data_IF_292725680426
#
_entry.id   IF_292725680426
#
_cell.length_a   1.000
_cell.length_b   1.000
_cell.length_c   1.000
_cell.angle_alpha   90.00
_cell.angle_beta   90.00
_cell.angle_gamma   90.00
#
_symmetry.space_group_name_H-M   'P 1'
#
loop_
_entity.id
_entity.type
_entity.pdbx_description
1 polymer ?
#
# COMPACT_ATOMS: atom_id res chain seq x y z
N UNK A 1 22.67 66.88 64.08
CA UNK A 1 21.82 67.36 63.03
C UNK A 1 21.78 66.83 62.07
N UNK A 2 20.83 65.61 61.29
CA UNK A 2 20.49 65.11 59.98
C UNK A 2 21.66 64.85 58.79
N UNK A 3 22.05 63.86 58.82
CA UNK A 3 21.55 62.48 57.84
C UNK A 3 21.22 63.01 56.06
N UNK A 4 22.09 61.98 55.53
CA UNK A 4 22.20 62.10 54.35
C UNK A 4 22.67 60.75 54.10
N UNK A 5 22.47 59.16 54.48
CA UNK A 5 23.09 58.41 53.42
C UNK A 5 22.48 58.03 52.28
N UNK A 6 23.06 58.21 50.97
CA UNK A 6 22.45 58.03 49.72
C UNK A 6 22.42 56.41 49.76
N UNK A 7 21.95 55.40 49.85
CA UNK A 7 21.75 54.18 49.63
C UNK A 7 21.26 54.12 48.08
N UNK A 8 22.09 53.69 47.84
CA UNK A 8 21.93 53.32 45.51
C UNK A 8 21.29 52.07 45.62
N UNK A 9 20.17 51.13 45.55
CA UNK A 9 19.83 50.21 45.11
C UNK A 9 20.22 50.09 43.67
N UNK A 10 21.11 49.04 43.67
CA UNK A 10 21.54 48.12 42.43
C UNK A 10 19.93 47.21 42.55
N UNK A 11 19.00 47.54 41.73
CA UNK A 11 17.86 46.70 40.83
C UNK A 11 18.72 45.55 39.97
N UNK A 12 19.12 44.55 40.41
CA UNK A 12 19.50 43.43 39.83
C UNK A 12 18.37 42.89 38.94
N UNK A 13 18.31 43.05 37.78
CA UNK A 13 17.28 43.04 36.58
C UNK A 13 17.43 41.38 36.61
N UNK A 14 16.60 40.55 37.04
CA UNK A 14 16.72 39.32 36.53
C UNK A 14 17.24 39.18 34.91
N UNK A 15 18.65 38.59 35.28
CA UNK A 15 18.83 37.99 33.50
C UNK A 15 18.08 36.87 33.02
N UNK A 16 17.08 36.61 32.21
CA UNK A 16 16.61 35.78 32.12
C UNK A 16 17.24 35.05 31.40
N UNK A 17 17.88 33.72 31.73
CA UNK A 17 18.49 33.17 30.85
C UNK A 17 17.38 32.56 30.01
N UNK A 18 17.97 32.56 28.58
CA UNK A 18 16.94 32.21 27.43
C UNK A 18 17.36 31.49 27.12
N UNK A 19 16.07 30.19 28.08
CA UNK A 19 16.47 29.05 27.72
C UNK A 19 16.21 28.87 26.06
N UNK A 20 16.65 27.49 25.25
CA UNK A 20 16.96 27.10 24.49
C UNK A 20 15.59 26.09 24.04
N UNK A 21 14.67 26.70 23.12
CA UNK A 21 14.18 25.05 22.67
C UNK A 21 15.18 23.79 22.13
N UNK A 22 14.75 22.54 23.20
CA UNK A 22 15.81 21.95 22.58
C UNK A 22 15.72 21.28 21.15
N UNK A 23 16.83 20.64 20.32
CA UNK A 23 16.57 20.39 18.91
C UNK A 23 15.71 19.43 18.72
N UNK A 24 15.94 17.83 19.52
CA UNK A 24 15.47 16.91 20.01
C UNK A 24 13.98 16.89 20.06
N UNK A 25 13.02 17.70 20.75
CA UNK A 25 11.87 18.46 21.21
C UNK A 25 11.43 19.38 19.74
N UNK A 26 11.93 19.86 18.83
CA UNK A 26 11.68 20.12 18.03
C UNK A 26 11.39 18.66 16.93
N UNK A 27 12.23 18.12 16.69
CA UNK A 27 12.76 16.89 16.12
C UNK A 27 11.02 16.17 16.25
N UNK A 28 11.07 15.43 17.44
CA UNK A 28 10.46 14.96 17.90
C UNK A 28 8.22 15.36 17.47
N UNK A 29 8.03 16.86 17.75
CA UNK A 29 6.80 18.00 17.58
C UNK A 29 6.92 17.03 15.54
N UNK A 30 8.09 17.63 14.62
CA UNK A 30 7.74 17.50 13.42
C UNK A 30 7.64 15.97 13.01
N UNK A 31 8.39 14.80 13.28
CA UNK A 31 7.86 13.78 13.60
C UNK A 31 6.80 12.82 13.93
N UNK A 32 6.44 13.70 14.75
CA UNK A 32 4.74 13.15 15.26
C UNK A 32 3.63 13.24 14.30
N UNK A 33 3.83 14.08 13.28
CA UNK A 33 3.54 14.02 11.96
C UNK A 33 2.74 13.81 11.17
N UNK A 34 3.90 12.02 10.98
CA UNK A 34 4.31 11.11 10.36
C UNK A 34 3.30 10.36 10.03
N UNK A 35 2.51 9.75 9.36
CA UNK A 35 1.98 8.32 9.60
C UNK A 35 2.47 7.37 10.10
N UNK A 36 1.58 5.89 10.72
CA UNK A 36 1.63 4.83 11.00
C UNK A 36 2.97 3.92 10.33
N UNK A 37 2.51 4.32 8.99
CA UNK A 37 3.01 2.72 7.94
C UNK A 37 4.21 4.04 7.11
N UNK A 38 4.90 4.90 7.68
CA UNK A 38 6.21 5.53 7.29
C UNK A 38 6.94 5.72 8.10
N UNK A 39 8.60 5.25 7.52
CA UNK A 39 9.85 5.55 8.44
C UNK A 39 9.98 7.62 8.00
N UNK A 40 10.46 8.32 8.76
CA UNK A 40 11.08 9.91 8.93
C UNK A 40 11.99 9.58 9.41
N UNK A 41 12.88 10.61 9.35
CA UNK A 41 13.81 11.40 9.87
C UNK A 41 13.99 12.76 8.96
N UNK A 42 14.11 13.49 10.78
CA UNK A 42 14.49 15.29 10.65
C UNK A 42 15.52 15.08 10.94
N UNK A 43 16.59 15.62 9.76
CA UNK A 43 18.15 16.03 10.12
C UNK A 43 17.33 17.88 10.79
N UNK A 44 18.20 18.57 11.42
CA UNK A 44 18.66 19.46 12.08
C UNK A 44 19.25 20.30 12.48
N UNK A 45 20.18 21.32 12.26
CA UNK A 45 21.35 21.92 12.42
C UNK A 45 21.37 21.94 14.03
N UNK A 46 22.15 21.02 14.59
CA UNK A 46 22.61 21.05 16.43
C UNK A 46 23.04 22.69 16.90
N UNK A 47 23.42 23.52 16.24
CA UNK A 47 23.55 24.80 16.30
C UNK A 47 22.32 25.95 16.62
N UNK A 48 20.92 24.94 16.23
CA UNK A 48 19.42 25.79 15.90
C UNK A 48 19.40 26.62 17.47
N UNK A 49 18.82 27.72 17.37
CA UNK A 49 18.96 28.34 18.61
C UNK A 49 17.16 29.22 18.54
N UNK A 50 16.50 28.26 18.74
CA UNK A 50 14.70 28.64 19.17
C UNK A 50 14.94 29.00 20.31
N UNK A 51 13.93 30.55 21.08
CA UNK A 51 13.48 30.55 22.28
C UNK A 51 12.75 29.39 22.54
N UNK A 52 12.55 28.60 23.97
CA UNK A 52 11.82 27.80 24.54
C UNK A 52 10.67 28.52 24.24
N UNK A 53 9.55 27.28 23.65
CA UNK A 53 8.18 27.32 23.77
C UNK A 53 7.25 27.11 25.48
N UNK A 54 6.76 28.26 26.06
CA UNK A 54 6.19 28.00 26.93
C UNK A 54 4.96 26.87 26.91
N UNK A 55 4.33 26.32 25.71
CA UNK A 55 3.48 25.86 25.93
C UNK A 55 3.99 24.59 25.05
N UNK A 56 3.09 23.38 24.16
CA UNK A 56 3.19 22.54 23.44
C UNK A 56 3.30 22.75 22.10
N UNK A 57 4.66 22.48 21.63
CA UNK A 57 4.91 22.92 19.74
C UNK A 57 3.66 22.82 18.80
N UNK A 58 3.04 23.50 18.26
CA UNK A 58 2.20 22.78 16.91
C UNK A 58 2.86 22.76 15.91
N UNK A 59 2.43 21.39 15.11
CA UNK A 59 3.50 20.65 14.35
C UNK A 59 2.20 20.30 13.14
N UNK A 60 2.45 20.97 11.52
CA UNK A 60 1.26 20.67 10.80
C UNK A 60 2.25 20.42 9.25
N UNK A 61 2.45 19.74 8.65
CA UNK A 61 2.23 19.47 7.39
C UNK A 61 2.19 20.49 6.31
N UNK A 62 3.01 20.85 5.89
CA UNK A 62 3.15 21.95 4.97
C UNK A 62 3.03 21.20 3.44
N UNK A 63 3.72 20.53 2.88
CA UNK A 63 3.98 19.46 1.80
C UNK A 63 4.26 17.91 1.78
N UNK A 64 4.73 17.40 1.11
CA UNK A 64 5.12 15.84 1.75
C UNK A 64 6.09 15.38 2.00
N UNK A 65 6.83 16.53 2.04
CA UNK A 65 8.33 16.18 2.73
C UNK A 65 8.96 17.67 4.15
N UNK A 66 8.13 18.14 4.11
CA UNK A 66 8.30 19.91 4.96
C UNK A 66 6.60 19.64 6.00
N UNK A 67 7.10 19.37 7.12
CA UNK A 67 6.44 20.36 8.65
C UNK A 67 6.54 21.64 9.06
N UNK A 68 5.83 22.70 9.10
CA UNK A 68 6.25 23.33 9.83
C UNK A 68 5.42 22.91 11.43
N UNK A 69 7.04 23.46 12.51
CA UNK A 69 7.24 23.39 13.79
C UNK A 69 6.56 24.74 14.04
N UNK A 70 5.85 25.14 14.81
CA UNK A 70 5.57 26.53 15.90
C UNK A 70 5.14 26.19 16.73
N UNK A 71 5.71 27.74 17.95
CA UNK A 71 5.20 27.83 19.27
C UNK A 71 4.29 28.82 18.46
N UNK A 72 2.86 28.09 19.25
CA UNK A 72 1.64 29.16 19.17
C UNK A 72 1.34 29.91 20.18
N UNK A 73 2.11 31.15 20.17
CA UNK A 73 1.88 32.55 20.74
C UNK A 73 2.23 33.57 19.84
N UNK A 74 1.81 35.04 20.30
CA UNK A 74 1.81 36.22 19.06
C UNK A 74 3.22 36.93 19.01
N UNK A 75 4.07 36.29 19.70
CA UNK A 75 5.47 36.68 19.81
C UNK A 75 6.19 35.26 19.26
N UNK A 76 5.67 34.12 18.87
CA UNK A 76 5.72 33.08 18.42
C UNK A 76 6.88 32.88 17.54
N UNK A 77 7.49 31.69 17.04
CA UNK A 77 8.66 31.16 16.01
C UNK A 77 7.98 30.08 15.60
N UNK A 78 8.15 30.26 14.01
CA UNK A 78 7.67 28.89 13.25
C UNK A 78 9.30 28.54 12.41
N UNK A 79 9.23 27.74 12.54
CA UNK A 79 10.12 26.80 11.39
C UNK A 79 9.66 26.12 10.40
N UNK A 80 10.20 25.72 9.32
CA UNK A 80 9.98 24.67 8.14
C UNK A 80 11.51 23.53 8.48
N UNK A 81 10.68 22.44 8.68
CA UNK A 81 11.27 21.14 9.28
C UNK A 81 11.60 20.29 8.45
N UNK A 82 12.29 19.81 7.20
CA UNK A 82 12.41 19.18 5.87
C UNK A 82 12.32 17.29 6.72
N UNK A 83 11.69 16.47 6.15
CA UNK A 83 11.32 15.29 6.45
C UNK A 83 12.19 14.64 5.45
N UNK A 84 13.44 13.34 5.52
CA UNK A 84 13.31 12.43 4.68
C UNK A 84 12.02 10.82 5.20
N UNK A 85 10.99 10.88 4.28
CA UNK A 85 10.02 10.27 4.70
C UNK A 85 10.51 8.59 3.83
N UNK A 86 10.17 7.76 3.94
CA UNK A 86 10.22 6.53 3.68
C UNK A 86 8.88 5.65 3.56
N UNK A 87 8.08 5.54 3.11
CA UNK A 87 6.92 4.23 2.66
C UNK A 87 7.31 2.66 2.04
N UNK A 88 7.32 1.84 2.74
CA UNK A 88 7.60 1.34 2.63
C UNK A 88 6.29 0.04 2.13
N UNK A 89 6.00 -0.05 0.70
CA UNK A 89 5.20 -1.38 0.67
C UNK A 89 5.99 -2.70 -0.07
N UNK A 90 4.67 -3.32 0.67
CA UNK A 90 5.11 -4.81 0.48
C UNK A 90 4.53 -5.09 -1.39
N UNK A 91 5.24 -5.83 -1.85
CA UNK A 91 5.39 -6.11 -3.27
C UNK A 91 5.77 -7.37 -4.03
N UNK A 92 4.98 -7.85 -4.70
CA UNK A 92 4.98 -9.07 -5.43
C UNK A 92 6.20 -8.82 -6.27
N UNK A 93 7.51 -9.92 -6.11
CA UNK A 93 8.48 -10.00 -7.06
C UNK A 93 8.69 -11.37 -7.15
N UNK A 94 8.70 -11.21 -8.89
CA UNK A 94 8.86 -13.07 -9.22
C UNK A 94 10.67 -13.95 -8.83
N UNK A 95 10.16 -15.25 -8.52
CA UNK A 95 11.37 -15.93 -8.16
C UNK A 95 12.46 -16.33 -9.31
N UNK A 96 11.30 -16.93 -10.52
CA UNK A 96 12.04 -17.02 -11.67
C UNK A 96 11.25 -16.49 -13.18
N UNK A 97 11.64 -16.32 -14.32
CA UNK A 97 11.13 -16.22 -15.59
C UNK A 97 9.83 -16.70 -15.86
N UNK A 98 8.97 -16.55 -16.05
CA UNK A 98 7.39 -16.82 -16.42
C UNK A 98 7.27 -16.45 -17.47
N UNK A 99 6.53 -17.39 -18.28
CA UNK A 99 6.72 -17.53 -19.84
C UNK A 99 4.80 -16.07 -20.36
N UNK A 100 4.88 -16.00 -21.13
CA UNK A 100 3.71 -15.65 -22.11
C UNK A 100 2.51 -16.88 -21.78
N UNK A 101 1.55 -16.58 -21.03
CA UNK A 101 0.61 -17.84 -21.57
C UNK A 101 0.53 -18.87 -20.09
N UNK A 102 1.81 -18.70 -19.12
CA UNK A 102 2.21 -19.41 -17.92
C UNK A 102 0.82 -19.00 -17.17
N UNK A 103 0.40 -20.11 -16.01
CA UNK A 103 -0.11 -19.72 -14.98
C UNK A 103 0.79 -19.28 -13.41
N UNK A 104 0.95 -18.74 -12.99
CA UNK A 104 1.07 -18.25 -11.83
C UNK A 104 0.67 -18.84 -10.61
N UNK A 105 2.35 -19.78 -9.99
CA UNK A 105 1.84 -20.11 -8.63
C UNK A 105 2.22 -19.55 -7.34
N UNK A 106 2.32 -19.92 -6.37
CA UNK A 106 2.74 -19.36 -5.02
C UNK A 106 4.07 -19.79 -4.64
N UNK A 107 4.73 -20.76 -5.63
CA UNK A 107 6.26 -20.60 -5.89
C UNK A 107 6.41 -19.88 -6.63
N UNK A 108 6.27 -19.22 -7.32
CA UNK A 108 7.05 -17.84 -8.08
C UNK A 108 6.86 -16.98 -8.27
N UNK A 109 5.97 -16.78 -6.84
CA UNK A 109 6.65 -15.22 -6.02
C UNK A 109 6.80 -15.15 -4.48
N UNK A 110 7.58 -14.54 -4.49
CA UNK A 110 8.07 -13.48 -3.01
C UNK A 110 7.57 -12.09 -2.73
N UNK A 111 7.39 -12.14 -1.30
CA UNK A 111 6.99 -10.58 -1.09
C UNK A 111 8.24 -9.96 -0.59
N UNK A 112 8.14 -8.89 -1.29
CA UNK A 112 9.18 -7.94 -0.97
C UNK A 112 8.75 -6.61 -0.10
N UNK A 113 9.73 -5.90 0.48
CA UNK A 113 9.37 -4.23 1.28
C UNK A 113 10.38 -3.61 0.39
N UNK A 114 9.58 -2.96 -0.61
CA UNK A 114 10.18 -1.62 -1.61
C UNK A 114 9.59 -0.82 -1.23
N UNK A 115 10.58 1.14 -1.26
CA UNK A 115 10.44 1.89 -1.07
C UNK A 115 9.29 2.49 -2.31
N UNK A 116 7.85 3.09 -1.98
CA UNK A 116 6.55 3.44 -2.55
C UNK A 116 7.25 4.67 -3.86
N UNK A 117 8.35 5.72 -3.45
CA UNK A 117 8.82 6.87 -4.46
C UNK A 117 9.29 5.95 -5.31
N UNK A 118 9.92 4.53 -5.34
CA UNK A 118 10.28 3.85 -6.33
C UNK A 118 9.81 3.12 -7.42
N UNK A 119 8.49 3.01 -6.90
CA UNK A 119 7.03 2.36 -7.74
C UNK A 119 6.82 2.46 -8.80
N UNK A 120 7.20 2.15 -10.07
CA UNK A 120 6.05 2.31 -11.49
C UNK A 120 5.01 2.10 -11.88
N UNK A 121 4.03 2.55 -11.51
CA UNK A 121 2.56 2.11 -11.89
C UNK A 121 2.22 1.04 -10.57
N UNK A 122 0.60 -0.05 -11.38
CA UNK A 122 0.23 -0.54 -9.77
C UNK A 122 0.42 -1.89 -9.82
N UNK A 123 1.48 -1.85 -9.23
CA UNK A 123 2.16 -3.34 -8.58
C UNK A 123 1.25 -4.06 -7.47
N UNK A 124 1.32 -5.43 -7.56
CA UNK A 124 0.28 -6.06 -6.56
C UNK A 124 1.32 -6.30 -5.56
N UNK A 125 0.27 -6.10 -4.30
CA UNK A 125 0.73 -6.73 -3.27
C UNK A 125 0.33 -8.07 -2.25
N UNK A 126 -0.94 -8.15 -2.81
CA UNK A 126 -1.52 -9.65 -2.35
C UNK A 126 -1.18 -10.91 -3.23
N UNK A 127 -0.60 -11.77 -2.65
CA UNK A 127 -0.48 -13.06 -3.68
C UNK A 127 -1.34 -13.85 -4.26
N UNK A 128 -2.74 -13.49 -3.10
CA UNK A 128 -3.94 -14.01 -3.68
C UNK A 128 -4.77 -13.09 -5.24
N UNK A 129 -3.94 -11.85 -5.51
CA UNK A 129 -4.45 -11.33 -6.75
C UNK A 129 -3.83 -12.19 -7.77
N UNK A 130 -2.80 -11.97 -7.98
CA UNK A 130 -1.94 -12.84 -8.90
C UNK A 130 -2.01 -14.59 -9.20
N UNK A 131 -2.02 -15.26 -7.77
CA UNK A 131 -2.27 -16.87 -7.71
C UNK A 131 -3.27 -17.26 -8.90
N UNK A 132 -3.21 -18.21 -9.65
CA UNK A 132 -4.05 -18.42 -10.43
C UNK A 132 -4.19 -17.95 -11.68
N UNK A 133 -3.65 -16.89 -11.69
CA UNK A 133 -3.86 -15.95 -13.28
C UNK A 133 -2.87 -16.52 -14.26
N UNK A 134 -2.96 -16.10 -15.39
CA UNK A 134 -2.15 -16.22 -16.67
C UNK A 134 -0.80 -15.20 -16.85
N UNK A 135 0.19 -14.94 -17.12
CA UNK A 135 0.99 -14.02 -17.61
C UNK A 135 0.42 -13.62 -18.57
N UNK A 136 0.59 -12.33 -19.16
CA UNK A 136 -0.29 -11.47 -20.62
C UNK A 136 1.03 -11.70 -21.47
N UNK A 137 2.25 -11.60 -20.80
CA UNK A 137 3.77 -11.17 -21.55
C UNK A 137 4.55 -12.03 -20.94
N UNK A 138 6.19 -11.91 -21.41
CA UNK A 138 7.09 -12.77 -20.72
C UNK A 138 7.59 -11.84 -19.76
N UNK A 139 7.73 -12.80 -18.36
CA UNK A 139 8.18 -11.45 -17.18
C UNK A 139 9.32 -12.25 -16.53
N UNK A 140 10.44 -11.41 -16.90
CA UNK A 140 11.86 -11.81 -16.39
C UNK A 140 11.77 -12.04 -14.59
N UNK A 141 13.07 -12.70 -14.57
CA UNK A 141 13.79 -12.84 -12.67
C UNK A 141 13.36 -11.66 -11.92
N UNK A 142 12.70 -11.63 -10.96
CA UNK A 142 13.08 -10.24 -10.44
C UNK A 142 12.47 -9.18 -10.71
N UNK A 143 11.59 -9.32 -11.38
CA UNK A 143 10.60 -7.80 -11.97
C UNK A 143 9.44 -7.92 -10.84
N UNK A 144 9.13 -6.89 -10.64
CA UNK A 144 7.60 -6.53 -10.07
C UNK A 144 6.31 -6.98 -10.96
N UNK A 145 5.29 -7.49 -10.12
CA UNK A 145 4.43 -8.03 -10.40
C UNK A 145 3.27 -6.97 -10.44
N UNK A 146 2.90 -6.67 -11.93
CA UNK A 146 1.94 -5.49 -12.05
C UNK A 146 0.13 -6.37 -12.47
N UNK A 147 -0.56 -5.85 -12.20
CA UNK A 147 -2.21 -6.48 -12.11
C UNK A 147 -2.46 -6.31 -14.18
N UNK A 148 -1.63 -5.83 -14.87
CA UNK A 148 -1.60 -5.37 -15.97
C UNK A 148 -0.70 -6.55 -16.49
N UNK A 149 0.38 -7.21 -16.34
CA UNK A 149 0.74 -8.51 -16.40
C UNK A 149 0.16 -9.59 -16.53
N UNK A 150 -1.12 -9.40 -15.64
CA UNK A 150 -2.04 -10.88 -15.43
C UNK A 150 -3.13 -10.48 -16.38
N UNK A 151 -3.40 -11.98 -16.71
CA UNK A 151 -5.02 -11.81 -17.43
C UNK A 151 -5.60 -13.60 -16.29
N UNK A 152 -6.82 -13.30 -16.38
CA UNK A 152 -7.55 -14.61 -16.08
C UNK A 152 -7.79 -15.35 -17.10
N UNK A 153 -6.88 -16.70 -16.79
CA UNK A 153 -6.93 -18.04 -17.26
C UNK A 153 -8.08 -18.17 -17.78
N UNK A 154 -8.14 -18.25 -19.13
CA UNK A 154 -9.26 -19.11 -20.06
C UNK A 154 -9.13 -20.55 -19.85
N UNK A 155 -9.73 -21.23 -18.92
CA UNK A 155 -10.07 -22.43 -19.01
C UNK A 155 -11.18 -23.40 -20.03
N UNK A 156 -12.08 -21.99 -20.53
CA UNK A 156 -13.26 -22.55 -21.46
C UNK A 156 -13.13 -22.05 -22.45
N UNK A 157 -12.95 -22.12 -23.80
CA UNK A 157 -13.35 -21.63 -24.74
C UNK A 157 -14.58 -21.29 -25.76
N UNK A 158 -14.73 -20.17 -26.41
CA UNK A 158 -16.43 -20.52 -26.89
C UNK A 158 -15.53 -21.96 -27.88
N UNK A 159 -16.64 -22.61 -28.13
CA UNK A 159 -16.68 -23.74 -29.34
C UNK A 159 -16.30 -25.05 -28.43
N UNK A 160 -15.48 -25.01 -27.46
CA UNK A 160 -14.83 -25.93 -26.42
C UNK A 160 -15.80 -26.95 -26.33
N UNK A 161 -15.78 -28.23 -26.51
CA UNK A 161 -16.39 -29.52 -26.08
C UNK A 161 -15.77 -29.36 -24.48
N UNK A 162 -17.02 -29.50 -23.30
CA UNK A 162 -17.20 -29.19 -21.77
C UNK A 162 -17.58 -30.60 -21.12
N UNK A 163 -17.48 -30.98 -20.13
CA UNK A 163 -17.69 -31.70 -19.21
C UNK A 163 -18.85 -30.59 -18.74
N UNK A 164 -20.19 -31.04 -18.40
CA UNK A 164 -21.32 -30.63 -17.69
C UNK A 164 -21.85 -31.35 -16.48
N UNK A 165 -21.34 -30.84 -15.21
CA UNK A 165 -21.94 -31.79 -14.08
C UNK A 165 -22.91 -31.09 -13.33
N UNK A 166 -23.75 -31.59 -13.11
CA UNK A 166 -25.33 -30.98 -12.60
C UNK A 166 -25.32 -32.13 -10.81
N UNK A 167 -25.28 -31.34 -9.85
CA UNK A 167 -25.15 -32.28 -8.64
C UNK A 167 -26.77 -31.75 -7.64
N UNK A 168 -27.26 -32.36 -7.38
CA UNK A 168 -28.42 -32.24 -6.75
C UNK A 168 -28.72 -33.47 -5.40
N UNK A 169 -29.20 -33.41 -4.52
CA UNK A 169 -29.44 -33.99 -3.27
C UNK A 169 -28.47 -35.52 -3.16
N UNK A 170 -27.43 -35.66 -3.89
CA UNK A 170 -26.81 -36.65 -3.44
C UNK A 170 -26.57 -37.19 -5.28
N UNK A 171 -27.64 -37.02 -6.18
CA UNK A 171 -27.21 -37.31 -7.13
C UNK A 171 -26.43 -36.73 -8.26
N UNK A 172 -25.56 -36.96 -8.51
CA UNK A 172 -24.67 -36.32 -9.78
C UNK A 172 -24.51 -36.87 -11.59
N UNK A 173 -24.86 -36.01 -12.14
CA UNK A 173 -25.10 -36.12 -13.66
C UNK A 173 -24.01 -35.97 -14.29
N UNK A 174 -23.94 -36.19 -15.12
CA UNK A 174 -22.54 -36.17 -16.28
C UNK A 174 -23.17 -35.76 -17.24
N UNK A 175 -22.44 -34.94 -18.40
CA UNK A 175 -23.20 -34.83 -19.77
C UNK A 175 -22.26 -33.93 -20.57
N UNK A 176 -21.88 -34.16 -21.63
CA UNK A 176 -21.50 -33.11 -22.66
C UNK A 176 -21.60 -32.02 -23.18
N UNK A 177 -21.35 -30.83 -23.71
CA UNK A 177 -22.03 -29.48 -24.05
C UNK A 177 -20.33 -28.39 -24.79
N UNK A 178 -21.31 -27.73 -25.27
CA UNK A 178 -20.33 -26.73 -26.32
C UNK A 178 -20.46 -25.49 -25.61
N UNK A 179 -19.49 -25.23 -25.09
CA UNK A 179 -19.07 -23.67 -24.42
C UNK A 179 -19.78 -22.67 -25.64
N UNK A 180 -21.01 -21.40 -25.29
CA UNK A 180 -21.30 -20.46 -25.51
C UNK A 180 -20.22 -19.09 -25.79
N UNK A 181 -19.82 -19.26 -24.22
CA UNK A 181 -18.76 -18.15 -24.69
C UNK A 181 -17.26 -18.12 -23.53
N UNK A 182 -16.20 -17.52 -23.87
CA UNK A 182 -14.95 -17.94 -22.99
C UNK A 182 -15.26 -17.63 -21.50
N UNK A 183 -14.40 -18.79 -20.76
CA UNK A 183 -14.88 -18.43 -19.22
C UNK A 183 -13.06 -19.01 -18.67
N UNK A 184 -13.02 -18.33 -17.14
CA UNK A 184 -12.04 -18.48 -16.74
C UNK A 184 -12.74 -19.62 -15.52
N UNK A 185 -11.68 -20.39 -14.96
CA UNK A 185 -12.00 -20.65 -13.59
C UNK A 185 -13.15 -20.14 -12.60
N UNK A 186 -14.03 -20.49 -11.83
CA UNK A 186 -15.01 -19.43 -11.13
C UNK A 186 -15.61 -18.56 -11.76
N UNK A 187 -15.58 -18.69 -13.28
CA UNK A 187 -16.62 -17.70 -14.10
C UNK A 187 -17.60 -18.30 -14.50
N UNK A 188 -18.89 -17.79 -14.81
CA UNK A 188 -20.27 -18.35 -15.28
C UNK A 188 -19.83 -18.38 -17.10
N UNK A 189 -20.14 -19.47 -16.99
CA UNK A 189 -20.64 -19.68 -19.05
C UNK A 189 -21.85 -20.70 -19.39
N UNK A 190 -22.09 -19.83 -20.35
CA UNK A 190 -23.32 -20.74 -21.07
C UNK A 190 -22.56 -21.87 -21.94
N UNK A 191 -23.04 -22.86 -21.87
CA UNK A 191 -22.99 -24.06 -22.51
C UNK A 191 -24.51 -24.68 -23.06
N UNK A 192 -24.60 -25.08 -24.33
CA UNK A 192 -25.46 -25.95 -25.03
C UNK A 192 -25.08 -27.56 -24.69
N UNK A 193 -25.96 -28.14 -24.31
CA UNK A 193 -26.03 -29.43 -23.99
C UNK A 193 -25.93 -30.49 -25.36
N UNK A 194 -24.95 -31.05 -25.50
CA UNK A 194 -24.82 -31.98 -26.76
C UNK A 194 -26.09 -32.55 -27.04
N UNK A 195 -26.76 -33.72 -26.08
CA UNK A 195 -27.79 -34.14 -26.47
C UNK A 195 -29.36 -33.39 -26.59
N UNK A 196 -29.32 -32.91 -25.73
CA UNK A 196 -30.95 -32.01 -25.43
C UNK A 196 -31.01 -30.78 -26.41
N UNK A 197 -29.93 -30.24 -26.70
CA UNK A 197 -29.89 -29.00 -27.58
C UNK A 197 -29.93 -27.80 -26.38
N UNK A 198 -30.12 -28.12 -25.22
CA UNK A 198 -30.31 -26.82 -24.02
C UNK A 198 -29.42 -26.10 -23.91
N UNK A 199 -29.47 -24.85 -23.52
CA UNK A 199 -28.58 -24.35 -23.37
C UNK A 199 -28.61 -23.91 -21.29
N UNK A 200 -27.71 -23.68 -20.88
CA UNK A 200 -27.20 -24.29 -19.94
C UNK A 200 -26.20 -23.46 -18.79
N UNK A 201 -26.32 -22.45 -17.80
CA UNK A 201 -25.55 -21.77 -17.27
C UNK A 201 -25.06 -22.74 -15.89
N UNK A 202 -23.21 -22.44 -15.88
CA UNK A 202 -22.92 -23.40 -15.15
C UNK A 202 -21.63 -22.60 -14.55
N UNK A 203 -21.04 -22.49 -13.70
CA UNK A 203 -19.58 -22.20 -12.90
C UNK A 203 -18.37 -22.61 -13.24
N UNK A 204 -17.34 -22.46 -13.99
CA UNK A 204 -16.06 -23.55 -14.20
C UNK A 204 -15.08 -23.62 -13.24
N UNK A 205 -15.17 -25.08 -12.98
CA UNK A 205 -14.29 -25.62 -12.01
C UNK A 205 -12.62 -25.37 -12.52
N UNK A 206 -11.81 -25.42 -11.79
CA UNK A 206 -10.52 -25.63 -12.00
C UNK A 206 -10.06 -26.57 -13.47
N UNK A 207 -10.48 -27.71 -13.01
CA UNK A 207 -10.55 -28.95 -14.22
C UNK A 207 -11.23 -28.54 -15.47
N UNK A 208 -11.46 -27.45 -16.01
CA UNK A 208 -12.33 -27.22 -17.09
C UNK A 208 -13.82 -27.42 -16.74
N UNK A 209 -14.09 -28.29 -15.84
CA UNK A 209 -15.44 -28.74 -15.79
C UNK A 209 -16.80 -27.95 -15.84
N UNK A 210 -17.49 -27.88 -15.93
CA UNK A 210 -18.69 -26.57 -16.06
C UNK A 210 -19.70 -27.09 -14.90
N UNK A 211 -20.29 -26.67 -13.62
CA UNK A 211 -21.21 -26.92 -12.53
C UNK A 211 -22.17 -26.34 -13.08
N UNK A 212 -23.32 -27.21 -12.75
CA UNK A 212 -24.53 -26.55 -12.82
C UNK A 212 -25.50 -26.78 -12.20
N UNK A 213 -25.34 -25.96 -10.89
CA UNK A 213 -26.29 -25.46 -9.62
C UNK A 213 -28.03 -24.93 -10.80
N UNK A 214 -28.84 -26.55 -10.01
CA UNK A 214 -30.23 -25.39 -10.63
C UNK A 214 -30.83 -25.86 -9.09
#
# INVERSE_FOLDING_TARGET
MRLLLLVILLAAAPAWAQSYQSVDSIRAAALATVGPDAEAEATLDPGLRMPACPVALQAQPTGTNTVEVACPQPAGWRLFVPLKVRRNQDVLVLRRGIGAGETISLADISIEKRDAARIVGAVLADPVAAVGKTARRILPAGSLLSANDLVTQRLVRRGDTVPLVSRNGGLEVRMTGRALSDAGENERVSVENSSSRRVVQGIVEASGTVVVSR
#
